data_IF_461684586130
#
_entry.id   IF_461684586130
#
_cell.length_a   1.000
_cell.length_b   1.000
_cell.length_c   1.000
_cell.angle_alpha   90.00
_cell.angle_beta   90.00
_cell.angle_gamma   90.00
#
_symmetry.space_group_name_H-M   'P 1'
#
loop_
_entity.id
_entity.type
_entity.pdbx_description
1 polymer ?
#
# COMPACT_ATOMS: atom_id res chain seq x y z
N UNK A 1 39.03 55.27 -37.14
CA UNK A 1 39.37 54.07 -36.43
C UNK A 1 39.24 53.62 -35.06
N UNK A 2 39.40 54.85 -34.52
CA UNK A 2 38.67 55.09 -32.73
C UNK A 2 36.99 54.46 -32.99
N UNK A 3 36.15 54.78 -33.71
CA UNK A 3 34.76 54.02 -33.37
C UNK A 3 34.40 52.69 -34.07
N UNK A 4 35.40 52.09 -34.99
CA UNK A 4 35.60 50.42 -35.66
C UNK A 4 35.72 50.00 -34.26
N UNK A 5 36.39 50.47 -33.43
CA UNK A 5 37.54 49.48 -32.48
C UNK A 5 36.23 49.84 -30.81
N UNK A 6 35.34 50.95 -30.58
CA UNK A 6 34.43 50.76 -29.70
C UNK A 6 33.53 49.79 -29.68
N UNK A 7 32.74 49.97 -31.58
CA UNK A 7 31.22 49.53 -31.74
C UNK A 7 32.16 47.58 -32.03
N UNK A 8 33.17 47.12 -32.39
CA UNK A 8 33.76 46.01 -31.96
C UNK A 8 33.89 45.12 -30.23
N UNK A 9 34.25 46.14 -29.49
CA UNK A 9 34.61 45.58 -27.87
C UNK A 9 32.92 45.55 -27.37
N UNK A 10 32.13 46.52 -27.89
CA UNK A 10 30.64 46.60 -27.78
C UNK A 10 30.18 45.43 -27.53
N UNK A 11 30.13 45.02 -29.36
CA UNK A 11 29.69 43.71 -29.40
C UNK A 11 29.96 42.31 -28.78
N UNK A 12 31.55 42.32 -28.37
CA UNK A 12 32.19 40.87 -28.06
C UNK A 12 31.57 40.95 -26.15
N UNK A 13 31.31 42.33 -25.86
CA UNK A 13 31.02 42.70 -23.93
C UNK A 13 29.30 41.65 -24.31
N UNK A 14 28.56 42.23 -25.31
CA UNK A 14 27.19 41.81 -25.07
C UNK A 14 27.01 40.85 -25.68
N UNK A 15 28.02 40.06 -26.23
CA UNK A 15 28.06 38.28 -26.71
C UNK A 15 28.60 37.72 -25.44
N UNK A 16 29.56 38.27 -24.31
CA UNK A 16 30.43 37.90 -23.40
C UNK A 16 29.02 37.60 -21.89
N UNK A 17 28.36 38.95 -22.46
CA UNK A 17 26.94 38.90 -21.23
C UNK A 17 26.03 37.83 -21.50
N UNK A 18 25.42 37.77 -22.97
CA UNK A 18 24.75 36.90 -23.21
C UNK A 18 25.01 35.72 -23.22
N UNK A 19 26.30 35.31 -23.10
CA UNK A 19 26.77 34.05 -23.16
C UNK A 19 26.27 33.29 -21.56
N UNK A 20 26.95 34.60 -20.34
CA UNK A 20 27.28 34.48 -19.19
C UNK A 20 25.81 34.64 -18.73
N UNK A 21 24.59 35.02 -19.30
CA UNK A 21 22.72 35.00 -18.55
C UNK A 21 22.47 33.67 -19.41
N UNK A 22 22.78 33.23 -20.49
CA UNK A 22 22.15 31.80 -21.18
C UNK A 22 23.09 31.07 -20.35
N UNK A 23 24.26 30.83 -20.06
CA UNK A 23 24.98 29.73 -19.46
C UNK A 23 24.26 30.21 -17.76
N UNK A 24 24.10 30.78 -17.51
CA UNK A 24 23.44 30.98 -15.59
C UNK A 24 22.27 30.18 -15.63
N UNK A 25 21.49 30.38 -16.54
CA UNK A 25 19.29 30.15 -16.39
C UNK A 25 19.95 28.40 -15.76
N UNK A 26 20.61 28.00 -16.66
CA UNK A 26 20.18 25.89 -15.97
C UNK A 26 20.81 25.60 -14.82
N UNK A 27 21.42 26.49 -14.09
CA UNK A 27 22.44 25.81 -12.80
C UNK A 27 21.61 26.47 -11.52
N UNK A 28 20.41 27.39 -11.43
CA UNK A 28 19.43 27.69 -10.92
C UNK A 28 17.97 26.98 -10.57
N UNK A 29 17.90 26.02 -11.60
CA UNK A 29 16.11 25.36 -11.47
C UNK A 29 17.06 23.70 -10.74
N UNK A 30 17.97 23.12 -11.21
CA UNK A 30 18.30 22.13 -11.27
C UNK A 30 18.54 21.46 -9.80
N UNK A 31 18.86 22.19 -8.64
CA UNK A 31 19.23 21.98 -7.41
C UNK A 31 18.05 22.41 -6.14
N UNK A 32 17.22 23.20 -6.80
CA UNK A 32 16.14 23.59 -5.48
C UNK A 32 14.44 22.71 -5.53
N UNK A 33 14.49 22.35 -7.16
CA UNK A 33 13.44 22.01 -7.45
C UNK A 33 12.77 20.57 -8.56
N UNK A 34 13.35 19.48 -7.39
CA UNK A 34 13.13 18.36 -7.42
C UNK A 34 12.25 17.47 -6.84
N UNK A 35 11.98 16.31 -7.19
CA UNK A 35 10.97 15.65 -5.67
C UNK A 35 12.21 14.47 -5.11
N UNK A 36 12.80 15.35 -4.45
CA UNK A 36 14.26 14.39 -3.91
C UNK A 36 13.99 14.36 -2.14
N UNK A 37 13.22 15.02 -1.60
CA UNK A 37 13.29 15.22 0.05
C UNK A 37 12.76 13.76 0.47
N UNK A 38 13.59 13.12 1.56
CA UNK A 38 13.14 12.31 2.24
C UNK A 38 11.76 11.96 2.53
N UNK A 39 11.39 10.64 2.78
CA UNK A 39 9.65 10.04 3.29
C UNK A 39 10.01 10.11 5.17
N UNK A 40 9.38 10.50 5.98
CA UNK A 40 9.28 10.46 7.04
C UNK A 40 8.60 9.65 7.39
N UNK A 41 7.84 8.12 7.58
CA UNK A 41 6.63 7.62 7.52
C UNK A 41 6.81 6.90 9.46
N UNK A 42 5.16 7.60 9.81
CA UNK A 42 5.14 6.85 11.44
C UNK A 42 3.31 6.20 11.33
N UNK A 43 3.24 5.10 11.48
CA UNK A 43 2.67 4.35 11.70
C UNK A 43 1.65 4.32 13.54
N UNK A 44 1.01 4.42 13.32
CA UNK A 44 -0.46 5.01 14.16
C UNK A 44 -1.36 3.86 14.15
N UNK A 45 -1.88 2.83 15.43
CA UNK A 45 -2.69 1.72 15.82
C UNK A 45 -4.15 2.59 16.04
N UNK A 46 -5.23 2.34 14.91
CA UNK A 46 -6.60 2.76 15.50
C UNK A 46 -7.04 2.37 17.06
N UNK A 47 -6.45 1.29 17.46
CA UNK A 47 -6.98 0.73 18.56
C UNK A 47 -6.69 1.44 20.17
N UNK A 48 -5.53 2.19 19.11
CA UNK A 48 -3.86 2.73 20.49
C UNK A 48 -2.92 1.79 21.09
N UNK A 49 -3.06 0.38 20.36
CA UNK A 49 -2.20 -0.43 21.09
C UNK A 49 -0.91 -0.41 20.63
N UNK A 50 0.51 -0.54 20.82
CA UNK A 50 1.65 -1.08 20.25
C UNK A 50 1.93 -2.25 19.96
N UNK A 51 2.25 -2.90 19.17
CA UNK A 51 2.76 -4.24 18.95
C UNK A 51 3.39 -4.48 19.29
N UNK A 52 4.03 -5.84 19.65
CA UNK A 52 5.17 -6.10 19.93
C UNK A 52 6.14 -6.16 18.76
N UNK A 53 5.44 -6.53 17.54
CA UNK A 53 6.57 -6.58 16.10
C UNK A 53 6.01 -5.55 15.47
N UNK A 54 7.14 -5.35 14.63
CA UNK A 54 7.26 -3.98 13.89
C UNK A 54 6.11 -4.01 12.57
N UNK A 55 6.10 -3.11 11.76
CA UNK A 55 5.08 -3.22 10.75
C UNK A 55 6.40 -3.43 9.34
N UNK A 56 5.88 -4.28 8.54
CA UNK A 56 6.56 -4.40 6.87
C UNK A 56 5.90 -2.86 6.22
N UNK A 57 7.36 -2.31 5.78
CA UNK A 57 6.32 -0.95 5.63
C UNK A 57 6.83 -1.03 3.77
N UNK A 58 6.41 -1.52 2.69
CA UNK A 58 7.18 -1.45 1.52
C UNK A 58 6.45 0.11 0.90
N UNK A 59 7.28 0.86 0.04
CA UNK A 59 7.42 2.07 -0.46
C UNK A 59 7.91 1.88 -2.35
N UNK A 60 6.86 2.04 -2.56
CA UNK A 60 6.77 2.12 -4.24
C UNK A 60 6.67 3.41 -4.66
N UNK A 61 7.88 3.82 -5.82
CA UNK A 61 7.10 5.04 -6.49
C UNK A 61 6.48 4.32 -7.93
N UNK A 62 5.58 4.88 -8.28
CA UNK A 62 4.51 4.72 -9.37
C UNK A 62 4.18 5.73 -10.39
N UNK A 63 4.42 5.38 -11.88
CA UNK A 63 3.71 6.74 -12.72
C UNK A 63 2.60 5.93 -13.08
N UNK A 64 1.60 6.86 -12.96
CA UNK A 64 0.06 6.80 -14.21
C UNK A 64 0.27 7.94 -15.04
N UNK A 65 0.16 7.52 -16.19
CA UNK A 65 0.02 8.80 -17.17
C UNK A 65 -1.67 8.80 -16.92
N UNK A 66 -1.74 10.50 -16.96
CA UNK A 66 -3.15 10.53 -16.38
C UNK A 66 -4.50 10.17 -17.24
N UNK A 67 -4.91 10.78 -18.17
CA UNK A 67 -6.34 10.42 -18.86
C UNK A 67 -6.57 9.38 -19.82
N UNK A 68 -4.98 9.09 -20.23
CA UNK A 68 -4.83 8.11 -21.13
C UNK A 68 -4.47 6.29 -20.12
N UNK A 69 -5.15 5.59 -20.94
CA UNK A 69 -5.26 4.02 -20.76
C UNK A 69 -3.94 3.87 -20.79
N UNK A 70 -2.27 4.07 -19.97
CA UNK A 70 -1.41 3.38 -20.19
C UNK A 70 -1.23 2.73 -18.56
N UNK A 71 -0.31 1.91 -18.77
CA UNK A 71 0.18 1.30 -17.76
C UNK A 71 0.75 2.01 -16.18
N UNK A 72 0.88 1.18 -15.13
CA UNK A 72 1.03 1.50 -14.20
C UNK A 72 2.99 1.52 -13.94
N UNK A 73 3.68 1.98 -14.50
CA UNK A 73 4.94 1.87 -14.49
C UNK A 73 5.32 1.94 -12.95
N UNK A 74 6.72 0.82 -12.37
CA UNK A 74 7.01 1.22 -11.10
C UNK A 74 8.45 1.48 -11.34
N UNK A 75 8.57 2.52 -10.69
CA UNK A 75 10.57 2.91 -10.37
C UNK A 75 10.86 2.44 -9.22
N UNK A 76 11.79 2.94 -8.14
CA UNK A 76 12.02 2.15 -7.25
C UNK A 76 11.07 1.53 -5.93
N UNK A 77 11.73 0.46 -4.99
CA UNK A 77 11.06 -0.13 -4.08
C UNK A 77 12.10 0.03 -3.51
N UNK A 78 11.43 0.03 -2.06
CA UNK A 78 12.05 -0.01 -0.79
C UNK A 78 11.15 -0.73 0.38
N UNK A 79 12.33 -1.98 1.50
CA UNK A 79 11.20 -2.09 2.18
C UNK A 79 11.82 -1.72 3.47
N UNK A 80 11.17 -1.21 4.73
CA UNK A 80 12.08 -1.01 5.55
C UNK A 80 10.44 -1.47 6.64
N UNK A 81 11.20 -2.03 8.04
CA UNK A 81 10.32 -2.41 9.40
C UNK A 81 10.25 -1.01 10.32
N UNK A 82 8.97 -0.54 11.07
CA UNK A 82 9.16 0.33 12.13
C UNK A 82 8.19 -0.39 13.06
N UNK A 83 8.69 -0.11 14.59
CA UNK A 83 7.45 -0.21 15.76
C UNK A 83 6.48 0.93 15.49
N UNK A 84 5.32 0.37 15.73
CA UNK A 84 4.05 1.52 15.95
C UNK A 84 4.51 3.05 16.79
N UNK A 85 4.30 4.30 16.24
CA UNK A 85 4.81 5.22 16.86
C UNK A 85 6.12 5.57 16.56
N UNK A 86 7.10 4.82 16.03
CA UNK A 86 8.13 5.51 15.84
C UNK A 86 8.24 5.75 14.44
N UNK A 87 9.13 6.98 14.20
CA UNK A 87 9.25 7.18 12.74
C UNK A 87 10.67 6.03 11.96
N UNK A 88 10.20 6.02 10.48
CA UNK A 88 11.40 5.62 9.75
C UNK A 88 11.05 6.63 8.31
N UNK A 89 12.80 6.98 8.14
CA UNK A 89 12.73 7.54 6.83
C UNK A 89 13.15 6.80 5.82
N UNK A 90 12.03 6.93 4.68
CA UNK A 90 12.33 6.65 3.67
C UNK A 90 13.37 7.30 2.43
N UNK A 91 14.43 6.77 1.70
CA UNK A 91 14.78 7.71 0.82
C UNK A 91 13.81 7.71 -0.17
N UNK A 92 14.00 9.60 -0.95
CA UNK A 92 12.90 9.40 -2.15
C UNK A 92 14.67 9.84 -3.22
N UNK A 93 14.32 8.64 -4.21
CA UNK A 93 15.54 8.68 -5.26
C UNK A 93 14.72 10.06 -6.36
N UNK A 94 15.88 10.46 -6.61
CA UNK A 94 15.21 11.64 -7.80
C UNK A 94 14.28 11.22 -8.94
N UNK A 95 13.68 11.53 -8.93
CA UNK A 95 12.21 11.16 -9.94
C UNK A 95 12.28 12.50 -11.40
N UNK A 96 12.88 11.75 -12.11
CA UNK A 96 12.93 11.90 -13.41
C UNK A 96 11.38 11.61 -13.78
N UNK A 97 10.52 12.30 -14.47
CA UNK A 97 9.09 11.93 -14.85
C UNK A 97 9.50 11.41 -16.12
N UNK A 98 8.95 9.79 -16.30
CA UNK A 98 9.43 8.91 -17.06
C UNK A 98 7.75 9.43 -18.28
N UNK A 99 7.32 10.15 -18.21
CA UNK A 99 6.74 10.93 -18.92
C UNK A 99 6.24 12.47 -18.66
N UNK A 100 6.16 12.60 -20.15
CA UNK A 100 5.39 14.26 -20.22
C UNK A 100 3.94 14.20 -19.30
N UNK A 101 3.84 15.13 -18.09
CA UNK A 101 2.04 15.04 -17.36
C UNK A 101 1.65 14.00 -16.89
N UNK A 102 2.70 12.87 -16.40
CA UNK A 102 3.00 11.74 -15.40
C UNK A 102 3.14 12.99 -14.00
N UNK A 103 1.78 12.13 -13.11
CA UNK A 103 1.63 12.10 -11.61
C UNK A 103 2.64 11.27 -11.14
N UNK A 104 3.56 11.74 -10.38
CA UNK A 104 4.46 10.91 -9.70
C UNK A 104 3.73 10.84 -8.42
N UNK A 105 3.70 9.39 -7.69
CA UNK A 105 2.67 9.00 -6.54
C UNK A 105 3.73 7.75 -5.85
N UNK A 106 3.63 7.74 -4.51
CA UNK A 106 4.67 6.61 -3.73
C UNK A 106 3.14 5.92 -3.38
N UNK A 107 3.32 4.39 -3.43
CA UNK A 107 2.20 3.63 -3.21
C UNK A 107 3.12 3.18 -1.46
N UNK A 108 2.57 3.27 -0.36
CA UNK A 108 3.28 2.49 0.92
C UNK A 108 2.25 1.13 1.34
N UNK A 109 2.21 -0.04 1.44
CA UNK A 109 1.98 -0.93 1.22
C UNK A 109 2.79 -1.63 3.13
N UNK A 110 1.87 -1.36 3.78
CA UNK A 110 1.83 -1.48 5.50
C UNK A 110 1.42 -3.07 5.88
N UNK A 111 1.93 -3.41 6.17
CA UNK A 111 1.60 -5.13 6.48
C UNK A 111 2.08 -5.30 8.09
N UNK A 112 0.97 -6.37 8.75
CA UNK A 112 1.51 -6.85 9.99
C UNK A 112 0.48 -7.60 10.60
N UNK A 113 1.23 -8.71 11.29
CA UNK A 113 0.01 -10.20 11.58
C UNK A 113 -1.29 -9.65 12.16
N UNK A 114 -1.44 -8.87 13.03
CA UNK A 114 -2.76 -8.19 13.63
C UNK A 114 -3.83 -7.01 12.88
N UNK A 115 -3.00 -6.50 11.74
CA UNK A 115 -3.78 -5.27 11.48
C UNK A 115 -4.15 -5.69 9.88
N UNK A 116 -5.48 -5.09 9.39
CA UNK A 116 -4.75 -5.07 8.38
C UNK A 116 -4.18 -4.19 7.30
N UNK A 117 -4.26 -6.05 5.75
CA UNK A 117 -3.29 -5.18 4.99
C UNK A 117 -3.76 -3.59 4.59
N UNK A 118 -2.71 -2.65 4.40
CA UNK A 118 -3.36 -1.46 4.13
C UNK A 118 -2.27 -1.11 2.77
N UNK A 119 -2.92 -0.44 1.58
CA UNK A 119 -2.45 0.34 0.54
C UNK A 119 -2.84 1.69 0.54
N UNK A 120 -1.68 2.30 0.94
CA UNK A 120 -1.89 4.11 0.89
C UNK A 120 -0.97 4.63 -0.02
N UNK A 121 -1.77 5.31 -1.23
CA UNK A 121 -1.74 6.34 -2.31
C UNK A 121 -1.55 7.69 -1.83
N UNK A 122 0.10 8.13 -1.77
CA UNK A 122 0.39 9.81 -1.84
C UNK A 122 1.15 10.16 -3.31
N UNK A 123 0.38 11.49 -3.03
CA UNK A 123 1.22 12.22 -4.80
C UNK A 123 1.84 13.09 -3.57
N UNK A 124 3.31 13.55 -4.07
CA UNK A 124 4.03 14.23 -3.07
C UNK A 124 4.46 15.08 -4.38
N UNK A 125 4.29 16.48 -4.04
CA UNK A 125 4.74 17.73 -5.09
C UNK A 125 6.31 17.66 -4.84
N UNK A 126 6.94 18.64 -5.70
CA UNK A 126 8.17 19.07 -5.76
C UNK A 126 9.15 19.79 -4.31
N UNK A 127 9.87 19.18 -3.50
CA UNK A 127 10.49 19.64 -2.65
C UNK A 127 11.78 19.92 -2.16
N UNK A 128 12.39 20.41 -1.69
CA UNK A 128 13.96 20.54 -1.33
C UNK A 128 14.28 19.45 -1.38
N UNK A 129 15.67 19.14 -1.46
CA UNK A 129 16.46 17.76 -1.39
C UNK A 129 16.35 17.47 0.53
N UNK A 130 16.96 18.37 1.52
CA UNK A 130 16.65 18.54 2.71
C UNK A 130 15.71 18.78 3.64
N UNK A 131 14.24 18.93 2.81
CA UNK A 131 13.07 19.02 3.49
C UNK A 131 12.26 17.50 3.46
N UNK A 132 12.33 17.09 5.38
CA UNK A 132 11.57 15.59 5.47
C UNK A 132 10.14 16.02 4.80
N UNK A 133 9.43 14.96 4.04
CA UNK A 133 8.33 14.76 4.23
C UNK A 133 7.65 14.12 5.52
N UNK A 134 6.83 14.72 6.20
CA UNK A 134 6.16 13.87 7.66
C UNK A 134 4.88 13.61 7.25
N UNK A 135 4.74 12.15 7.29
CA UNK A 135 3.74 10.93 6.70
C UNK A 135 3.20 10.11 8.37
N UNK A 136 1.91 10.30 8.79
CA UNK A 136 0.90 9.11 9.42
C UNK A 136 0.03 8.49 9.23
N UNK A 137 0.26 7.20 8.96
CA UNK A 137 -0.22 5.90 8.46
C UNK A 137 -1.50 5.23 9.82
N UNK A 138 -2.51 5.46 9.78
CA UNK A 138 -3.17 4.93 10.61
C UNK A 138 -3.93 3.70 9.84
N UNK A 139 -3.78 2.51 11.06
CA UNK A 139 -4.10 1.05 10.66
C UNK A 139 -4.83 0.46 11.68
N UNK A 140 -5.88 -0.04 11.52
CA UNK A 140 -7.02 -0.81 12.10
C UNK A 140 -6.86 -2.19 12.12
N UNK A 141 -7.37 -3.28 13.14
CA UNK A 141 -7.31 -4.58 13.13
C UNK A 141 -7.84 -5.31 12.63
N UNK A 142 -7.05 -6.09 11.96
CA UNK A 142 -7.88 -7.20 10.94
C UNK A 142 -8.83 -7.90 11.83
N UNK A 143 -9.21 -7.61 13.10
CA UNK A 143 -10.58 -8.04 13.78
C UNK A 143 -11.73 -7.52 13.15
N UNK A 144 -11.64 -6.40 12.97
CA UNK A 144 -12.63 -4.83 12.85
C UNK A 144 -13.01 -5.37 11.21
N UNK A 145 -12.15 -5.48 10.11
CA UNK A 145 -12.33 -6.01 8.91
C UNK A 145 -12.98 -7.63 8.91
N UNK A 146 -12.41 -8.38 9.70
CA UNK A 146 -13.65 -9.71 9.38
C UNK A 146 -14.78 -9.18 9.82
N UNK A 147 -14.88 -8.74 11.44
CA UNK A 147 -16.46 -7.62 11.58
C UNK A 147 -17.19 -7.57 10.84
N UNK A 148 -16.30 -6.62 10.11
CA UNK A 148 -17.49 -6.29 9.03
C UNK A 148 -17.89 -6.91 7.77
N UNK A 149 -16.96 -7.44 7.11
CA UNK A 149 -17.64 -8.49 6.32
C UNK A 149 -18.43 -9.68 6.64
N UNK A 150 -18.23 -10.14 8.35
CA UNK A 150 -19.26 -11.04 9.19
C UNK A 150 -20.67 -10.62 8.74
N UNK A 151 -20.47 -8.92 9.64
CA UNK A 151 -22.08 -8.50 9.46
C UNK A 151 -22.61 -8.29 8.14
N UNK A 152 -21.93 -7.98 6.93
CA UNK A 152 -22.91 -7.78 5.38
C UNK A 152 -23.13 -9.45 5.87
N UNK A 153 -22.34 -10.61 5.80
CA UNK A 153 -23.31 -11.76 5.57
C UNK A 153 -24.72 -12.43 6.81
N UNK A 154 -24.40 -11.23 7.98
CA UNK A 154 -25.57 -11.41 9.04
C UNK A 154 -26.85 -10.58 8.00
N UNK A 155 -26.46 -9.53 7.48
CA UNK A 155 -27.44 -8.59 6.98
C UNK A 155 -28.44 -9.79 5.79
N UNK A 156 -28.11 -10.70 5.03
CA UNK A 156 -28.65 -11.32 4.13
C UNK A 156 -29.22 -12.35 4.93
N UNK A 157 -28.76 -12.71 6.33
CA UNK A 157 -29.62 -13.87 6.76
C UNK A 157 -30.67 -12.75 7.59
N UNK A 158 -31.04 -11.63 7.97
CA UNK A 158 -31.75 -11.06 8.46
C UNK A 158 -32.84 -10.82 7.50
N UNK A 159 -32.49 -10.67 5.86
CA UNK A 159 -33.47 -9.98 4.72
C UNK A 159 -34.31 -11.72 4.64
N UNK A 160 -33.62 -12.30 4.74
CA UNK A 160 -33.78 -14.19 4.25
C UNK A 160 -35.18 -13.94 5.51
N UNK A 161 -35.04 -13.99 6.67
CA UNK A 161 -35.85 -14.03 7.70
C UNK A 161 -37.21 -13.24 7.57
N UNK A 162 -37.00 -11.83 6.84
CA UNK A 162 -38.14 -11.15 7.27
C UNK A 162 -38.94 -11.36 5.64
N UNK A 163 -38.60 -11.82 4.48
CA UNK A 163 -39.10 -12.26 3.34
C UNK A 163 -39.78 -13.37 2.94
N UNK A 164 -40.89 -13.87 2.45
CA UNK A 164 -41.32 -15.20 2.15
C UNK A 164 -40.54 -15.89 1.49
N UNK A 165 -40.23 -16.99 1.65
CA UNK A 165 -38.82 -18.09 1.04
C UNK A 165 -39.13 -18.59 -0.62
N UNK A 166 -40.16 -18.31 -0.62
CA UNK A 166 -40.51 -18.00 -2.35
C UNK A 166 -40.58 -16.62 -3.07
N UNK A 167 -39.98 -15.54 -2.25
CA UNK A 167 -39.74 -13.94 -2.63
C UNK A 167 -38.33 -14.07 -3.29
N UNK A 168 -38.28 -12.96 -3.72
CA UNK A 168 -37.16 -12.93 -4.78
C UNK A 168 -36.28 -11.91 -3.63
N UNK A 169 -36.65 -11.52 -2.98
CA UNK A 169 -36.08 -10.40 -1.55
C UNK A 169 -35.48 -11.90 -0.63
N UNK A 170 -36.04 -13.00 -0.60
CA UNK A 170 -35.42 -14.08 0.35
C UNK A 170 -34.10 -14.93 -0.54
N UNK A 171 -34.47 -15.11 -2.18
CA UNK A 171 -33.74 -15.42 -2.99
C UNK A 171 -32.06 -14.50 -2.60
N UNK A 172 -32.41 -13.13 -2.97
CA UNK A 172 -31.39 -12.01 -2.84
C UNK A 172 -30.61 -12.01 -1.46
N UNK A 173 -31.20 -12.07 -0.14
CA UNK A 173 -30.69 -12.26 1.37
C UNK A 173 -29.81 -13.58 1.19
N UNK A 174 -30.34 -14.27 0.47
CA UNK A 174 -29.30 -16.13 0.55
C UNK A 174 -28.53 -15.94 -0.40
N UNK A 175 -28.74 -14.74 -1.08
CA UNK A 175 -27.04 -14.61 -2.18
C UNK A 175 -26.29 -13.89 -1.70
N UNK A 176 -26.49 -12.90 -0.90
CA UNK A 176 -25.63 -12.21 -0.28
C UNK A 176 -24.87 -12.58 0.88
N UNK A 177 -25.95 -13.62 1.61
CA UNK A 177 -25.11 -14.15 2.75
C UNK A 177 -23.94 -15.46 2.42
N UNK A 178 -24.50 -15.99 1.24
CA UNK A 178 -23.12 -16.74 0.63
C UNK A 178 -22.06 -16.05 0.35
N UNK A 179 -22.33 -15.03 -0.85
CA UNK A 179 -20.99 -14.09 -1.46
C UNK A 179 -20.49 -13.82 -0.20
N UNK A 180 -20.96 -13.34 1.02
CA UNK A 180 -19.91 -12.62 1.91
C UNK A 180 -19.61 -13.57 3.14
N UNK A 181 -20.25 -14.98 3.31
CA UNK A 181 -19.35 -15.79 3.95
C UNK A 181 -17.97 -16.29 3.36
N UNK A 182 -18.34 -16.54 1.45
CA UNK A 182 -17.03 -16.33 1.27
C UNK A 182 -15.90 -15.52 0.82
N UNK A 183 -16.45 -14.46 0.75
CA UNK A 183 -15.44 -13.21 1.39
C UNK A 183 -14.80 -13.50 2.33
N UNK A 184 -15.72 -13.44 3.47
CA UNK A 184 -14.80 -13.79 4.93
C UNK A 184 -14.07 -14.74 4.88
N UNK A 185 -13.93 -15.86 4.37
CA UNK A 185 -12.78 -16.99 4.02
C UNK A 185 -11.74 -16.80 3.28
N UNK A 186 -11.86 -15.51 1.58
CA UNK A 186 -10.93 -15.65 1.22
C UNK A 186 -10.09 -14.54 2.29
N UNK A 187 -10.78 -13.47 2.75
CA UNK A 187 -9.76 -12.16 3.15
C UNK A 187 -8.85 -12.60 4.51
N UNK A 188 -9.74 -13.77 5.14
CA UNK A 188 -8.76 -14.51 6.37
C UNK A 188 -7.55 -15.17 5.43
N UNK A 189 -7.58 -16.35 4.39
CA UNK A 189 -6.99 -16.97 3.66
C UNK A 189 -6.29 -15.93 2.81
N UNK A 190 -6.40 -14.65 2.58
CA UNK A 190 -5.68 -13.84 1.92
C UNK A 190 -4.30 -12.94 2.93
N UNK A 191 -4.71 -12.78 4.45
CA UNK A 191 -4.42 -12.67 4.79
C UNK A 191 -2.78 -13.02 5.68
N UNK A 192 -3.64 -14.60 6.05
CA UNK A 192 -2.64 -15.36 6.22
C UNK A 192 -1.49 -15.76 5.57
N UNK A 193 -1.81 -15.74 4.15
CA UNK A 193 -1.00 -16.20 2.67
C UNK A 193 -0.16 -14.45 2.97
N UNK A 194 -0.46 -13.65 2.91
CA UNK A 194 0.52 -12.15 2.75
C UNK A 194 1.57 -12.06 4.28
N UNK A 195 0.86 -12.59 5.14
CA UNK A 195 1.72 -12.88 6.46
C UNK A 195 3.14 -14.09 6.21
N UNK A 196 2.71 -14.85 5.55
CA UNK A 196 3.45 -15.72 5.30
C UNK A 196 4.22 -15.94 4.53
N UNK A 197 4.36 -15.17 3.00
CA UNK A 197 4.93 -14.97 1.90
C UNK A 197 5.70 -13.69 2.20
N UNK A 198 4.86 -12.49 2.61
CA UNK A 198 5.38 -11.05 2.37
C UNK A 198 5.91 -10.71 3.64
N UNK A 199 5.41 -10.91 4.30
CA UNK A 199 5.57 -10.34 6.10
C UNK A 199 6.87 -11.45 7.14
N UNK A 200 7.16 -12.29 7.12
CA UNK A 200 8.60 -13.18 7.79
C UNK A 200 9.01 -13.03 6.83
N UNK A 201 9.17 -13.39 5.41
CA UNK A 201 10.45 -13.19 5.00
C UNK A 201 11.81 -12.35 5.01
N UNK A 202 11.14 -10.55 5.69
CA UNK A 202 12.01 -9.61 6.01
C UNK A 202 12.71 -10.36 7.17
N UNK A 203 12.68 -10.82 7.82
CA UNK A 203 12.84 -10.80 9.10
C UNK A 203 13.46 -12.00 9.24
N UNK A 204 14.36 -12.18 10.43
CA UNK A 204 15.45 -13.53 10.93
C UNK A 204 14.87 -14.22 11.20
N UNK A 205 15.76 -15.39 11.18
CA UNK A 205 14.53 -17.58 11.32
C UNK A 205 14.15 -16.73 12.78
N UNK A 206 14.96 -16.39 14.32
CA UNK A 206 14.49 -15.88 15.16
C UNK A 206 13.71 -15.28 15.38
N UNK A 207 13.22 -14.26 14.56
CA UNK A 207 12.76 -13.39 14.52
C UNK A 207 11.19 -13.85 14.07
N UNK A 208 11.39 -14.89 12.82
CA UNK A 208 9.93 -15.32 12.21
C UNK A 208 9.35 -16.70 13.66
N UNK A 209 10.35 -17.13 14.02
CA UNK A 209 9.59 -18.32 15.03
C UNK A 209 8.53 -17.49 16.06
N UNK A 210 9.61 -16.46 16.39
CA UNK A 210 8.76 -15.21 17.90
C UNK A 210 7.27 -15.03 17.19
N UNK A 211 7.33 -14.75 15.34
CA UNK A 211 5.88 -14.33 15.39
C UNK A 211 5.29 -15.46 14.92
N UNK A 212 5.44 -16.72 14.63
CA UNK A 212 4.80 -18.06 14.39
C UNK A 212 4.32 -18.40 15.74
N UNK A 213 5.34 -18.01 16.86
CA UNK A 213 4.68 -18.72 18.07
C UNK A 213 3.44 -17.54 18.74
N UNK A 214 3.56 -16.62 18.29
CA UNK A 214 2.55 -15.91 19.14
C UNK A 214 1.30 -15.51 18.21
N UNK A 215 1.37 -15.93 16.74
CA UNK A 215 0.25 -15.69 16.07
C UNK A 215 -0.04 -16.79 15.39
N UNK A 216 0.43 -17.69 15.25
CA UNK A 216 0.08 -19.12 14.60
C UNK A 216 -1.07 -19.56 15.51
N UNK A 217 -1.81 -19.50 16.79
CA UNK A 217 -2.89 -19.95 17.21
C UNK A 217 -3.83 -19.34 17.11
N UNK A 218 -3.41 -17.70 16.74
CA UNK A 218 -4.58 -16.92 16.12
C UNK A 218 -5.32 -17.29 14.90
N UNK A 219 -4.43 -17.43 14.29
CA UNK A 219 -4.44 -17.91 12.88
C UNK A 219 -5.30 -19.21 12.44
N UNK A 220 -4.74 -19.92 13.09
CA UNK A 220 -5.61 -21.16 13.31
C UNK A 220 -6.92 -20.89 13.74
N UNK A 221 -7.11 -20.25 14.82
CA UNK A 221 -8.37 -19.70 15.23
C UNK A 221 -9.46 -19.38 14.38
N UNK A 222 -9.11 -18.35 13.21
CA UNK A 222 -9.64 -17.64 12.52
C UNK A 222 -9.96 -18.59 11.12
N UNK A 223 -8.61 -19.38 10.82
CA UNK A 223 -8.66 -20.57 9.58
C UNK A 223 -10.12 -20.85 10.26
N UNK A 224 -10.02 -21.76 11.24
CA UNK A 224 -11.06 -23.29 11.51
C UNK A 224 -11.92 -22.27 11.76
N UNK A 225 -12.54 -21.49 11.99
CA UNK A 225 -13.56 -20.57 12.82
C UNK A 225 -14.85 -20.90 10.98
N UNK A 226 -13.98 -20.45 10.44
CA UNK A 226 -14.56 -19.75 8.84
C UNK A 226 -14.77 -20.99 7.81
N UNK A 227 -15.65 -22.06 7.48
CA UNK A 227 -15.17 -23.06 6.49
C UNK A 227 -15.58 -22.77 5.58
N UNK A 228 -15.33 -22.07 4.88
CA UNK A 228 -15.32 -20.91 3.69
C UNK A 228 -13.87 -20.53 2.97
N UNK A 229 -12.75 -20.52 4.28
CA UNK A 229 -11.12 -20.74 4.49
C UNK A 229 -10.64 -21.39 2.81
N UNK A 230 -11.51 -22.60 2.52
CA UNK A 230 -10.95 -23.72 2.22
C UNK A 230 -11.29 -23.66 -0.03
N UNK A 231 -12.45 -22.35 0.25
CA UNK A 231 -12.86 -22.34 -0.79
C UNK A 231 -12.29 -21.88 -1.82
N UNK A 232 -12.37 -22.11 -3.05
CA UNK A 232 -11.82 -21.83 -4.22
C UNK A 232 -12.81 -20.51 -5.38
N UNK A 233 -13.92 -21.22 -4.77
CA UNK A 233 -15.34 -20.06 -5.58
C UNK A 233 -16.55 -20.49 -5.21
N UNK A 234 -17.21 -19.13 -5.02
CA UNK A 234 -18.36 -18.75 -4.29
C UNK A 234 -19.35 -20.21 -4.80
N UNK A 235 -19.35 -20.66 -6.30
CA UNK A 235 -20.28 -21.82 -6.61
C UNK A 235 -19.70 -22.53 -6.42
N UNK A 236 -18.76 -22.99 -6.05
CA UNK A 236 -18.27 -24.50 -5.29
C UNK A 236 -18.20 -24.38 -4.30
N UNK A 237 -17.88 -23.16 -3.52
CA UNK A 237 -17.76 -23.76 -2.00
C UNK A 237 -18.47 -24.44 -1.20
N UNK A 238 -20.09 -24.58 -1.53
CA UNK A 238 -21.22 -25.45 -0.87
C UNK A 238 -20.61 -26.73 -0.87
N UNK A 239 -19.97 -27.14 -2.04
CA UNK A 239 -19.35 -28.58 -1.46
C UNK A 239 -18.60 -28.89 -1.34
N UNK A 240 -17.66 -27.94 -1.24
CA UNK A 240 -16.33 -27.86 -0.58
C UNK A 240 -16.27 -28.14 0.55
N UNK A 241 -16.91 -27.10 1.45
CA UNK A 241 -17.45 -27.03 2.60
C UNK A 241 -17.68 -28.38 3.52
N UNK A 242 -18.18 -29.26 2.79
CA UNK A 242 -18.79 -30.60 2.91
C UNK A 242 -17.91 -31.46 2.72
N UNK A 243 -16.22 -31.51 2.07
CA UNK A 243 -15.17 -32.30 1.83
C UNK A 243 -14.48 -31.95 3.27
N UNK A 244 -13.92 -33.05 4.10
CA UNK A 244 -12.81 -33.23 4.80
C UNK A 244 -11.83 -32.04 4.15
N UNK A 245 -11.54 -31.24 4.95
CA UNK A 245 -10.34 -29.98 5.04
C UNK A 245 -8.95 -30.38 3.92
N UNK A 246 -8.94 -30.17 2.69
CA UNK A 246 -7.69 -30.21 1.80
C UNK A 246 -6.72 -29.68 2.60
N UNK A 247 -6.39 -29.30 3.53
CA UNK A 247 -4.92 -28.00 3.71
C UNK A 247 -5.14 -28.48 5.47
N UNK A 248 -4.36 -29.49 6.21
CA UNK A 248 -3.49 -29.21 7.41
C UNK A 248 -3.25 -27.61 7.27
N UNK A 249 -3.66 -26.61 7.65
CA UNK A 249 -3.30 -25.51 7.95
C UNK A 249 -1.86 -25.17 7.72
N UNK A 250 -1.37 -24.73 7.00
CA UNK A 250 -0.22 -24.13 6.56
C UNK A 250 0.75 -23.08 7.08
N UNK A 251 -0.32 -22.75 8.35
CA UNK A 251 0.76 -22.37 9.02
C UNK A 251 1.73 -20.64 9.00
N UNK A 252 1.78 -19.78 9.67
CA UNK A 252 2.68 -19.13 9.59
C UNK A 252 3.98 -19.98 8.99
#
# INVERSE_FOLDING_TARGET
MKDYKRKTALQFYCVLLACVLTSGCDFLFDKAHGYRGPIVVTIETEDGSVPEFPFLIESVYTESCGHSSCGIDSGYRYFKTAYANKPITFPRDRVDLLQPNAYATILFKVTHPNYHYNVFTRGFGPTDADDPIHITFTVKPFAEQMNKVAGWAEQGKVMMQNAAPDSNEHFNGKMQLWQERFNLGKTIKRHITVIKTMYLPHFSKRMQQRVIEKYQPIFRAWYYGVPETDCWSMVKCRKQILKPREAEYEGL
#
